data_IF_725041127150
#
_entry.id   IF_725041127150
#
_cell.length_a   1.000
_cell.length_b   1.000
_cell.length_c   1.000
_cell.angle_alpha   90.00
_cell.angle_beta   90.00
_cell.angle_gamma   90.00
#
_symmetry.space_group_name_H-M   'P 1'
#
loop_
_entity.id
_entity.type
_entity.pdbx_description
1 polymer ?
#
# COMPACT_ATOMS: atom_id res chain seq x y z
N UNK A 1 0.63 28.07 14.84
CA UNK A 1 0.52 27.33 13.83
C UNK A 1 0.67 25.65 14.18
N UNK A 2 -0.71 25.02 13.99
CA UNK A 2 -0.26 23.54 14.59
C UNK A 2 0.44 22.88 13.41
N UNK A 3 1.50 22.18 13.71
CA UNK A 3 2.54 21.19 13.32
C UNK A 3 2.23 20.11 13.35
N UNK A 4 1.46 19.80 12.23
CA UNK A 4 0.54 18.56 12.02
C UNK A 4 1.54 17.32 11.72
N UNK A 5 1.68 16.64 12.95
CA UNK A 5 2.37 15.60 12.85
C UNK A 5 2.36 14.99 11.23
N UNK A 6 3.48 14.61 10.69
CA UNK A 6 3.47 13.75 9.55
C UNK A 6 2.41 12.59 10.16
N UNK A 7 1.69 12.13 8.88
CA UNK A 7 1.03 10.98 9.04
C UNK A 7 1.81 9.44 8.71
N UNK A 8 2.98 9.63 8.14
CA UNK A 8 3.74 8.89 7.91
C UNK A 8 4.96 8.37 9.33
N UNK A 9 4.47 8.87 10.66
CA UNK A 9 5.30 8.44 11.34
C UNK A 9 5.59 7.28 11.72
N UNK A 10 6.76 6.68 11.38
CA UNK A 10 7.07 4.88 12.07
C UNK A 10 6.92 4.01 11.10
N UNK A 11 5.97 4.73 9.65
CA UNK A 11 5.62 3.55 8.49
C UNK A 11 7.09 3.24 7.70
N UNK A 12 7.01 2.08 7.37
CA UNK A 12 7.90 1.44 6.04
C UNK A 12 7.11 1.16 4.97
N UNK A 13 7.50 1.57 3.79
CA UNK A 13 7.28 1.25 2.69
C UNK A 13 8.00 0.22 1.72
N UNK A 14 7.68 -0.92 1.66
CA UNK A 14 8.46 -1.84 1.18
C UNK A 14 7.91 -1.39 -0.29
N UNK A 15 8.44 -1.79 -1.25
CA UNK A 15 8.20 -1.61 -2.92
C UNK A 15 9.06 -2.74 -3.88
N UNK A 16 7.59 -3.19 -4.73
CA UNK A 16 8.97 -3.98 -6.05
C UNK A 16 8.43 -3.10 -7.44
N UNK A 17 9.20 -3.22 -7.87
CA UNK A 17 9.27 -2.65 -9.82
C UNK A 17 9.08 -3.45 -11.03
N UNK A 18 7.73 -3.33 -11.19
CA UNK A 18 7.23 -4.77 -12.78
C UNK A 18 7.29 -3.91 -13.77
N UNK A 19 7.86 -4.49 -14.41
CA UNK A 19 7.84 -3.95 -15.97
C UNK A 19 8.71 -3.11 -16.20
N UNK A 20 8.55 -1.77 -16.56
CA UNK A 20 9.73 -0.73 -16.71
C UNK A 20 10.48 -0.01 -15.20
N UNK A 21 11.79 -0.25 -15.57
CA UNK A 21 12.42 0.07 -14.44
C UNK A 21 12.40 1.80 -14.33
N UNK A 22 12.09 2.08 -13.04
CA UNK A 22 12.07 3.75 -12.76
C UNK A 22 13.39 3.92 -12.19
N UNK A 23 13.39 5.16 -12.59
CA UNK A 23 15.02 5.48 -11.39
C UNK A 23 14.36 5.79 -10.20
N UNK A 24 14.99 5.50 -9.23
CA UNK A 24 14.75 5.25 -7.81
C UNK A 24 13.49 6.09 -7.37
N UNK A 25 12.48 5.42 -6.66
CA UNK A 25 11.64 6.63 -6.55
C UNK A 25 11.96 7.33 -4.88
N UNK A 26 11.64 8.43 -5.36
CA UNK A 26 12.47 9.55 -3.53
C UNK A 26 11.45 9.16 -2.85
N UNK A 27 11.78 8.74 -1.40
CA UNK A 27 11.29 8.35 -0.67
C UNK A 27 10.86 9.42 -0.34
N UNK A 28 9.99 10.29 0.72
CA UNK A 28 10.29 11.43 1.54
C UNK A 28 10.86 10.87 2.74
N UNK A 29 11.79 11.98 3.45
CA UNK A 29 12.69 11.97 4.24
C UNK A 29 11.88 11.02 5.50
N UNK A 30 10.49 11.37 5.88
CA UNK A 30 9.67 10.57 6.96
C UNK A 30 9.30 9.36 6.76
N UNK A 31 9.84 8.46 5.87
CA UNK A 31 9.70 7.46 5.58
C UNK A 31 10.42 6.34 5.53
N UNK A 32 10.58 5.54 5.76
CA UNK A 32 11.57 4.10 5.60
C UNK A 32 10.97 3.25 4.25
N UNK A 33 12.35 3.82 3.54
CA UNK A 33 11.59 2.76 1.81
C UNK A 33 11.96 2.17 1.67
N UNK A 34 12.23 0.57 1.10
CA UNK A 34 12.80 -0.85 1.15
C UNK A 34 12.81 -1.58 -0.06
N UNK A 35 13.72 -1.00 -0.81
CA UNK A 35 13.46 -1.86 -2.42
C UNK A 35 13.41 -3.33 -2.26
N UNK A 36 12.83 -4.12 -2.36
CA UNK A 36 12.66 -5.22 -2.48
C UNK A 36 13.19 -6.19 -4.32
N UNK A 37 13.19 -5.55 -5.25
CA UNK A 37 13.49 -5.91 -6.05
C UNK A 37 12.52 -5.25 -7.86
N UNK A 38 13.33 -5.47 -8.88
CA UNK A 38 12.64 -5.29 -10.43
C UNK A 38 12.65 -6.13 -10.79
N UNK A 39 11.53 -6.63 -11.60
CA UNK A 39 11.43 -7.53 -12.47
C UNK A 39 10.13 -7.04 -13.83
N UNK A 40 11.67 -7.47 -14.96
CA UNK A 40 10.58 -7.00 -16.44
C UNK A 40 9.42 -7.49 -16.48
N UNK A 41 9.02 -8.72 -15.89
CA UNK A 41 7.66 -9.74 -16.01
C UNK A 41 7.54 -10.49 -14.68
N UNK A 42 6.30 -10.22 -14.14
CA UNK A 42 5.80 -10.43 -13.21
C UNK A 42 4.04 -10.31 -12.75
N UNK A 43 3.82 -10.93 -11.77
CA UNK A 43 2.48 -10.68 -11.05
C UNK A 43 2.36 -10.24 -9.90
N UNK A 44 1.10 -9.59 -9.20
CA UNK A 44 0.96 -9.64 -7.74
C UNK A 44 1.65 -10.74 -7.14
N UNK A 45 1.80 -11.78 -7.69
CA UNK A 45 1.97 -12.85 -6.78
C UNK A 45 3.55 -12.62 -5.92
N UNK A 46 4.56 -12.00 -6.63
CA UNK A 46 5.64 -11.74 -6.15
C UNK A 46 5.88 -11.27 -5.20
N UNK A 47 4.98 -10.16 -4.77
CA UNK A 47 4.63 -8.81 -3.70
C UNK A 47 3.85 -9.39 -2.94
N UNK A 48 3.23 -10.24 -3.43
CA UNK A 48 1.86 -10.84 -2.02
C UNK A 48 2.82 -12.13 -1.42
N UNK A 49 3.89 -13.48 -2.08
CA UNK A 49 4.45 -14.03 -1.68
C UNK A 49 5.53 -13.38 -0.39
N UNK A 50 6.49 -12.31 -0.59
CA UNK A 50 6.70 -11.04 0.25
C UNK A 50 6.19 -11.06 1.39
N UNK A 51 5.00 -10.33 1.18
CA UNK A 51 3.76 -10.24 2.39
C UNK A 51 3.96 -11.16 3.03
N UNK A 52 3.01 -12.22 2.89
CA UNK A 52 3.12 -13.44 3.44
C UNK A 52 4.10 -13.86 4.35
N UNK A 53 5.78 -13.68 3.29
CA UNK A 53 6.57 -14.42 4.16
C UNK A 53 6.47 -13.47 5.60
N UNK A 54 6.60 -12.26 5.13
CA UNK A 54 6.80 -10.92 6.18
C UNK A 54 5.80 -10.83 7.20
N UNK A 55 4.62 -11.56 7.25
CA UNK A 55 3.59 -11.40 8.18
C UNK A 55 3.73 -13.14 9.53
N UNK A 56 4.24 -14.01 8.58
CA UNK A 56 4.71 -15.22 9.02
C UNK A 56 5.46 -14.91 10.20
N UNK A 57 6.92 -13.82 9.84
CA UNK A 57 8.46 -13.26 10.80
C UNK A 57 7.30 -12.10 11.62
N UNK A 58 6.40 -11.87 11.50
CA UNK A 58 5.81 -10.56 12.32
C UNK A 58 4.35 -10.60 12.59
N UNK A 59 3.64 -11.51 13.26
CA UNK A 59 2.20 -11.91 13.54
C UNK A 59 1.61 -10.26 14.31
N UNK A 60 2.08 -9.36 14.30
CA UNK A 60 2.07 -8.48 15.49
C UNK A 60 1.67 -7.38 14.88
N UNK A 61 2.91 -7.27 13.16
CA UNK A 61 2.76 -5.90 12.45
C UNK A 61 1.69 -6.03 11.99
N UNK A 62 0.90 -4.41 12.04
CA UNK A 62 -0.21 -3.83 11.17
C UNK A 62 0.86 -3.75 9.49
N UNK A 63 -0.21 -4.80 8.71
CA UNK A 63 0.91 -4.30 7.21
C UNK A 63 -0.49 -4.10 6.20
N UNK A 64 -0.45 -3.25 5.64
CA UNK A 64 -0.93 -3.10 4.21
C UNK A 64 -0.59 -3.12 3.17
N UNK A 65 -1.18 -3.98 1.87
CA UNK A 65 -0.49 -3.90 0.37
C UNK A 65 -1.67 -2.85 0.08
N UNK A 66 -0.74 -2.04 -0.89
CA UNK A 66 -1.18 -1.41 -2.44
C UNK A 66 -0.96 -1.58 -3.15
N UNK A 67 -1.55 -1.80 -4.25
CA UNK A 67 -1.45 -1.87 -5.99
C UNK A 67 -2.33 -0.91 -6.36
N UNK A 68 -2.08 -0.33 -7.72
CA UNK A 68 -3.01 -0.29 -8.54
C UNK A 68 -2.55 -0.05 -10.04
N UNK A 69 -1.86 -1.17 -10.40
CA UNK A 69 -1.27 -1.66 -12.00
C UNK A 69 0.27 -0.84 -11.99
N UNK A 70 1.12 -0.94 -11.43
CA UNK A 70 2.25 -0.58 -11.59
C UNK A 70 2.95 -0.06 -12.80
N UNK A 71 4.54 -0.12 -12.74
CA UNK A 71 5.27 0.36 -13.93
C UNK A 71 5.04 -0.26 -15.34
N UNK A 72 4.47 -1.35 -15.60
CA UNK A 72 3.82 -2.23 -16.15
C UNK A 72 2.74 -1.92 -17.23
N UNK A 73 1.55 -0.87 -16.58
CA UNK A 73 0.92 -0.31 -17.57
C UNK A 73 0.43 1.55 -16.89
N UNK A 74 1.44 2.19 -17.04
CA UNK A 74 1.47 3.44 -16.17
C UNK A 74 0.81 4.48 -17.17
N UNK A 75 -0.81 4.89 -16.57
CA UNK A 75 -1.55 5.90 -16.76
C UNK A 75 -1.79 6.96 -15.61
N UNK A 76 -1.69 8.11 -16.33
CA UNK A 76 -2.11 9.28 -15.45
C UNK A 76 -3.10 8.69 -14.18
N UNK A 77 -4.33 8.38 -14.40
CA UNK A 77 -5.53 7.88 -13.48
C UNK A 77 -4.80 6.73 -12.73
N UNK A 78 -3.98 5.75 -13.16
CA UNK A 78 -3.20 5.00 -12.67
C UNK A 78 -2.21 5.70 -11.34
N UNK A 79 -1.35 6.67 -11.37
CA UNK A 79 -0.55 7.80 -10.47
C UNK A 79 -1.45 8.10 -9.60
N UNK A 80 -2.71 8.81 -10.02
CA UNK A 80 -4.02 9.72 -9.28
C UNK A 80 -4.40 8.57 -8.19
N UNK A 81 -4.66 7.34 -8.44
CA UNK A 81 -5.04 6.38 -7.72
C UNK A 81 -4.14 5.97 -6.60
N UNK A 82 -3.04 5.76 -6.93
CA UNK A 82 -1.98 5.26 -6.22
C UNK A 82 -1.50 6.08 -4.85
N UNK A 83 -1.87 7.68 -5.20
CA UNK A 83 -1.45 9.03 -4.42
C UNK A 83 -2.63 8.52 -3.46
N UNK A 84 -3.67 8.81 -3.74
CA UNK A 84 -4.87 8.53 -3.50
C UNK A 84 -5.12 7.12 -2.43
N UNK A 85 -4.71 5.86 -3.12
CA UNK A 85 -4.30 4.42 -2.26
C UNK A 85 -3.54 4.83 -0.54
N UNK A 86 -2.25 5.45 -1.54
CA UNK A 86 -0.97 5.47 -0.27
C UNK A 86 -1.40 6.36 0.80
N UNK A 87 -2.33 7.35 0.79
CA UNK A 87 -3.11 8.76 1.50
C UNK A 87 -3.91 7.92 2.53
N UNK A 88 -5.04 7.08 2.09
CA UNK A 88 -5.68 5.79 2.81
C UNK A 88 -5.80 5.20 3.91
N UNK A 89 -4.59 4.50 3.17
CA UNK A 89 -3.99 3.09 3.97
C UNK A 89 -3.03 4.07 5.17
N UNK A 90 -2.70 5.32 4.94
CA UNK A 90 -1.52 5.89 5.66
C UNK A 90 -3.39 6.63 6.53
N UNK A 91 -4.00 7.36 6.57
CA UNK A 91 -5.14 7.53 7.45
C UNK A 91 -5.30 6.92 8.48
N UNK A 92 -5.53 7.65 9.61
CA UNK A 92 -5.99 7.24 11.06
C UNK A 92 -7.08 6.03 10.95
N UNK A 93 -8.36 6.65 10.10
CA UNK A 93 -9.24 5.84 9.81
C UNK A 93 -8.56 4.26 9.24
N UNK A 94 -7.55 3.74 8.90
CA UNK A 94 -6.88 2.59 8.29
C UNK A 94 -6.18 1.88 9.19
N UNK A 95 -5.77 3.17 9.97
CA UNK A 95 -4.22 2.22 11.29
C UNK A 95 -5.25 2.27 12.05
N UNK A 96 -6.24 2.51 13.12
CA UNK A 96 -7.18 1.84 13.51
C UNK A 96 -8.10 0.37 13.29
N UNK A 97 -7.67 0.10 12.45
CA UNK A 97 -8.42 -0.99 11.94
C UNK A 97 -8.22 -2.18 12.70
N UNK A 98 -9.46 -2.74 13.40
CA UNK A 98 -9.47 -3.68 14.23
C UNK A 98 -8.89 -3.30 16.07
N UNK A 99 -8.64 -2.14 16.02
CA UNK A 99 -8.60 -1.89 17.17
C UNK A 99 -9.58 -1.92 18.13
N UNK A 100 -11.22 -1.22 17.61
CA UNK A 100 -12.30 -1.47 18.77
C UNK A 100 -13.18 -3.22 18.86
N UNK A 101 -11.88 -4.18 18.58
CA UNK A 101 -12.46 -5.44 18.45
C UNK A 101 -13.13 -6.26 17.56
N UNK A 102 -13.10 -5.16 16.12
CA UNK A 102 -13.66 -5.39 14.88
C UNK A 102 -13.15 -6.42 13.99
N UNK A 103 -13.85 -7.38 13.97
CA UNK A 103 -13.24 -8.54 12.77
C UNK A 103 -13.33 -7.78 11.42
N UNK A 104 -13.07 -6.84 10.90
CA UNK A 104 -13.15 -5.92 9.57
C UNK A 104 -11.00 -5.69 9.43
N UNK A 105 -11.41 -6.71 8.41
CA UNK A 105 -9.75 -6.70 7.85
C UNK A 105 -9.64 -5.48 6.74
N UNK A 106 -10.40 -4.62 6.29
CA UNK A 106 -10.71 -4.42 4.90
C UNK A 106 -10.61 -2.72 5.07
N UNK A 107 -9.42 -1.68 4.71
CA UNK A 107 -9.90 -0.11 4.54
C UNK A 107 -9.29 -0.16 2.84
N UNK A 108 -10.11 1.39 2.58
CA UNK A 108 -9.38 1.59 1.36
C UNK A 108 -10.13 3.39 0.78
N UNK A 109 -9.57 3.42 0.26
CA UNK A 109 -10.71 4.32 -0.52
C UNK A 109 -11.96 5.25 -0.20
N UNK A 110 -12.48 3.91 -1.29
CA UNK A 110 -13.32 3.93 -1.74
C UNK A 110 -14.17 2.46 -1.87
N UNK A 111 -15.15 2.38 -0.56
CA UNK A 111 -15.87 1.14 -0.46
C UNK A 111 -16.97 1.07 -1.90
N UNK A 112 -16.83 0.45 -2.82
CA UNK A 112 -18.42 0.15 -3.60
C UNK A 112 -18.84 -1.35 -3.36
N UNK A 113 -20.07 -1.00 -3.48
CA UNK A 113 -20.95 -2.26 -3.04
C UNK A 113 -21.47 -3.46 -4.44
N UNK A 114 -21.25 -2.32 -5.60
CA UNK A 114 -21.70 -2.86 -7.22
C UNK A 114 -20.88 -2.98 -7.71
N UNK A 115 -20.42 -4.37 -8.84
CA UNK A 115 -21.43 -5.31 -8.82
C UNK A 115 -20.86 -6.23 -7.57
N UNK A 116 -20.29 -5.83 -6.90
CA UNK A 116 -19.86 -6.69 -5.86
C UNK A 116 -19.08 -5.90 -4.65
N UNK A 117 -19.59 -6.03 -3.66
CA UNK A 117 -18.27 -5.42 -2.43
C UNK A 117 -16.81 -5.58 -2.77
N UNK A 118 -16.31 -4.42 -2.92
CA UNK A 118 -14.84 -4.27 -3.22
C UNK A 118 -14.27 -2.92 -2.37
N UNK A 119 -13.40 -2.63 -2.23
CA UNK A 119 -12.63 -1.22 -2.15
C UNK A 119 -11.80 -1.39 -3.26
N UNK A 120 -11.67 0.04 -4.34
CA UNK A 120 -11.08 0.55 -4.84
C UNK A 120 -9.61 0.00 -4.78
N UNK A 121 -8.60 0.03 -5.85
CA UNK A 121 -6.80 -0.71 -5.38
C UNK A 121 -7.11 -1.47 -4.20
N UNK A 122 -6.29 -2.67 -4.57
CA UNK A 122 -6.57 -3.83 -3.18
C UNK A 122 -5.78 -3.13 -2.22
N UNK A 123 -6.19 -3.19 -1.22
CA UNK A 123 -5.71 -3.01 0.46
C UNK A 123 -6.20 -4.13 0.79
N UNK A 124 -5.45 -4.49 1.95
CA UNK A 124 -5.70 -5.65 3.04
C UNK A 124 -4.59 -4.75 3.93
#
# INVERSE_FOLDING_TARGET
TQVYASPYRNSTLYYSVIGKKLRQPTCPESMDCRFLGFHKRAFEDVTLDKLYQYCLQRPNDTVAYIHNKGSYHPTGTNTVMRRVATKSVLSEACQQIGSDGSTCTACGPRFQSTPFLHFSTNMW
#
